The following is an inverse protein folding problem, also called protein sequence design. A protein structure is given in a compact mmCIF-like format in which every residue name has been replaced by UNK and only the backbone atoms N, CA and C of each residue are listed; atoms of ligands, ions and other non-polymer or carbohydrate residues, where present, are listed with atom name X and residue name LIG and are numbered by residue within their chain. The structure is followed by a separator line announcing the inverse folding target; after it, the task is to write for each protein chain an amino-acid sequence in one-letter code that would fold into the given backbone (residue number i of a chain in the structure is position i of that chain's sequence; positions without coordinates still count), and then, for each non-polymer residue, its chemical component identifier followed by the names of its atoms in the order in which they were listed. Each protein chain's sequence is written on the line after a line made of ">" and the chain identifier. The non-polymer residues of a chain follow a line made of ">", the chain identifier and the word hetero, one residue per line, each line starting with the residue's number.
data_IF_267205127437
#
_entry.id   IF_267205127437
#
_cell.length_a   1.000
_cell.length_b   1.000
_cell.length_c   1.000
_cell.angle_alpha   90.00
_cell.angle_beta   90.00
_cell.angle_gamma   90.00
#
_symmetry.space_group_name_H-M   'P 1'
#
loop_
_entity.id
_entity.type
_entity.pdbx_description
1 polymer ?
#
# COMPACT_ATOMS: atom_id res chain seq x y z
N UNK A 1 45.26 8.96 3.81
CA UNK A 1 44.83 9.57 1.97
C UNK A 1 43.40 8.78 1.71
N UNK A 2 42.64 9.95 1.68
CA UNK A 2 41.02 10.17 1.09
C UNK A 2 40.15 10.10 1.93
N UNK A 3 39.73 11.28 1.61
CA UNK A 3 38.67 11.82 2.06
C UNK A 3 37.52 11.63 1.57
N UNK A 4 36.39 10.77 1.69
CA UNK A 4 35.08 10.98 0.36
C UNK A 4 34.06 12.23 1.16
N UNK A 5 34.38 12.91 0.21
CA UNK A 5 33.23 14.57 0.78
C UNK A 5 31.98 13.90 0.47
N UNK A 6 31.37 14.42 1.68
CA UNK A 6 29.88 14.92 1.29
C UNK A 6 29.22 15.40 0.21
N UNK A 7 28.40 15.04 -0.02
CA UNK A 7 27.54 15.64 -1.04
C UNK A 7 25.95 15.63 -0.56
N UNK A 8 26.06 17.04 0.39
CA UNK A 8 24.27 17.42 0.36
C UNK A 8 24.10 17.55 -1.10
N UNK A 9 23.53 17.22 -1.41
CA UNK A 9 22.46 16.91 -2.93
C UNK A 9 21.55 18.86 -2.29
N UNK A 10 21.59 20.19 -2.32
CA UNK A 10 20.69 21.33 -2.35
C UNK A 10 19.63 20.97 -3.33
N UNK A 11 18.60 21.25 -3.15
CA UNK A 11 17.41 21.02 -3.78
C UNK A 11 17.48 22.47 -4.27
N UNK A 12 18.06 23.10 -4.87
CA UNK A 12 17.84 24.28 -5.71
C UNK A 12 16.24 24.43 -6.80
N UNK A 13 15.83 25.47 -6.51
CA UNK A 13 14.14 25.55 -6.61
C UNK A 13 14.02 25.95 -8.52
N UNK A 14 14.08 25.33 -9.45
CA UNK A 14 13.54 25.30 -10.69
C UNK A 14 12.77 25.82 -10.68
N UNK A 15 12.35 27.17 -10.90
CA UNK A 15 10.62 27.98 -11.29
C UNK A 15 10.63 28.29 -13.05
N UNK A 16 10.45 26.70 -13.79
CA UNK A 16 10.31 26.84 -15.33
C UNK A 16 8.77 27.04 -15.40
N UNK A 17 8.22 28.32 -15.87
CA UNK A 17 6.90 28.58 -16.33
C UNK A 17 6.71 27.89 -17.26
N UNK A 18 5.76 26.31 -16.91
CA UNK A 18 5.29 25.80 -18.00
C UNK A 18 3.87 25.55 -17.59
N UNK A 19 2.94 26.10 -18.91
CA UNK A 19 1.39 26.12 -18.37
C UNK A 19 1.19 24.57 -18.07
N UNK A 20 0.56 24.84 -16.81
CA UNK A 20 -0.03 23.60 -16.26
C UNK A 20 -1.08 23.58 -16.55
N UNK A 21 -1.08 22.36 -17.91
CA UNK A 21 -2.30 21.28 -17.86
C UNK A 21 -2.66 20.58 -16.56
N UNK A 22 -3.22 21.20 -15.50
CA UNK A 22 -3.75 20.71 -14.28
C UNK A 22 -4.02 19.01 -14.99
N UNK A 23 -3.06 18.32 -14.25
CA UNK A 23 -3.53 16.81 -14.70
C UNK A 23 -4.78 16.54 -14.06
N UNK A 24 -5.63 16.19 -14.61
CA UNK A 24 -7.10 16.09 -13.86
C UNK A 24 -6.71 14.75 -13.43
N UNK A 25 -7.09 15.13 -11.87
CA UNK A 25 -7.27 14.38 -10.86
C UNK A 25 -8.27 13.00 -11.41
N UNK A 26 -7.83 12.06 -11.33
CA UNK A 26 -9.04 10.29 -11.57
C UNK A 26 -9.91 10.77 -10.30
N UNK A 27 -11.31 11.60 -10.45
CA UNK A 27 -12.24 11.11 -9.42
C UNK A 27 -12.58 9.97 -8.70
N UNK A 28 -12.62 8.91 -9.89
CA UNK A 28 -13.13 7.86 -9.43
C UNK A 28 -12.17 7.06 -8.49
N UNK A 29 -11.07 7.52 -8.34
CA UNK A 29 -9.90 6.66 -7.98
C UNK A 29 -9.63 7.51 -6.54
N UNK A 30 -9.65 8.80 -7.01
CA UNK A 30 -10.03 9.84 -5.25
C UNK A 30 -11.25 8.94 -4.28
N UNK A 31 -12.34 8.83 -4.96
CA UNK A 31 -13.18 8.06 -3.90
C UNK A 31 -13.39 6.75 -3.98
N UNK A 32 -12.93 6.30 -4.36
CA UNK A 32 -12.36 4.70 -4.02
C UNK A 32 -11.24 4.89 -3.07
N UNK A 33 -9.59 5.73 -3.12
CA UNK A 33 -8.80 5.84 -2.13
C UNK A 33 -9.24 6.08 -0.75
N UNK A 34 -10.29 7.21 -0.83
CA UNK A 34 -11.02 8.15 0.20
C UNK A 34 -11.86 6.89 1.01
N UNK A 35 -12.34 6.24 0.37
CA UNK A 35 -13.46 5.18 1.19
C UNK A 35 -12.17 3.63 1.92
N UNK A 36 -11.71 3.57 1.14
CA UNK A 36 -10.59 2.46 1.39
C UNK A 36 -10.22 2.71 2.54
N UNK A 37 -9.62 4.14 2.95
CA UNK A 37 -9.23 5.00 4.06
C UNK A 37 -10.42 5.06 5.03
N UNK A 38 -11.38 5.13 5.01
CA UNK A 38 -12.55 5.54 5.36
C UNK A 38 -12.94 3.93 6.57
N UNK A 39 -12.69 2.78 5.50
CA UNK A 39 -13.67 1.56 5.88
C UNK A 39 -12.08 0.67 6.80
N UNK A 40 -10.62 1.70 6.69
CA UNK A 40 -9.97 1.39 7.81
C UNK A 40 -9.96 2.07 9.05
N UNK A 41 -10.28 3.37 9.20
CA UNK A 41 -10.28 3.96 10.23
C UNK A 41 -11.60 3.34 11.24
N UNK A 42 -12.75 2.89 10.18
CA UNK A 42 -13.78 2.79 11.33
C UNK A 42 -13.98 0.59 10.89
N UNK A 43 -13.04 0.00 11.23
CA UNK A 43 -13.08 -1.30 10.80
C UNK A 43 -14.17 -2.08 11.64
N UNK A 44 -15.00 -1.33 12.64
CA UNK A 44 -15.95 -1.88 13.52
C UNK A 44 -17.24 -1.91 12.34
N UNK A 45 -17.86 -1.29 11.66
CA UNK A 45 -18.68 -0.89 11.22
C UNK A 45 -19.61 -1.76 9.54
N UNK A 46 -19.90 -2.81 10.37
CA UNK A 46 -20.46 -3.77 9.39
C UNK A 46 -21.57 -3.41 8.45
N UNK A 47 -22.37 -2.27 9.20
CA UNK A 47 -23.67 -1.93 8.73
C UNK A 47 -23.30 -0.39 7.84
N UNK A 48 -22.83 -0.54 6.74
CA UNK A 48 -22.99 0.63 5.46
C UNK A 48 -24.05 1.43 4.61
N UNK A 49 -24.78 1.74 5.96
CA UNK A 49 -25.83 2.48 4.71
C UNK A 49 -25.31 3.60 4.34
N UNK A 50 -25.34 4.08 3.34
CA UNK A 50 -25.21 5.72 3.00
C UNK A 50 -24.93 6.74 4.08
N UNK A 51 -26.38 6.70 4.84
CA UNK A 51 -26.43 7.59 5.48
C UNK A 51 -25.33 7.57 6.75
N UNK A 52 -25.25 6.77 7.25
CA UNK A 52 -23.75 6.04 8.37
C UNK A 52 -22.57 6.85 7.54
N UNK A 53 -22.49 6.33 6.59
CA UNK A 53 -21.22 6.59 5.85
C UNK A 53 -20.76 8.15 5.69
N UNK A 54 -21.88 8.88 5.01
CA UNK A 54 -21.97 10.41 4.92
C UNK A 54 -21.65 10.82 6.18
N UNK A 55 -22.65 10.34 7.21
CA UNK A 55 -22.64 11.25 9.05
C UNK A 55 -20.93 11.03 9.10
N UNK A 56 -20.55 9.44 9.62
CA UNK A 56 -19.05 9.17 10.68
C UNK A 56 -18.17 9.61 8.96
N UNK A 57 -17.79 10.06 7.59
CA UNK A 57 -17.06 10.70 6.96
C UNK A 57 -16.97 12.09 7.11
N UNK A 58 -18.00 12.48 7.51
CA UNK A 58 -17.95 14.10 7.67
C UNK A 58 -17.76 14.15 9.53
N UNK A 59 -18.25 13.82 9.98
CA UNK A 59 -17.34 13.44 11.83
C UNK A 59 -16.33 13.42 11.65
N UNK A 60 -15.42 12.64 11.08
CA UNK A 60 -13.61 12.24 10.87
C UNK A 60 -13.34 13.51 10.92
N UNK A 61 -13.91 14.85 9.90
CA UNK A 61 -13.08 16.24 9.81
C UNK A 61 -13.81 17.11 10.88
N UNK A 62 -14.93 17.08 11.66
CA UNK A 62 -15.53 18.00 12.68
C UNK A 62 -14.42 18.51 13.61
N UNK A 63 -13.25 17.78 14.29
CA UNK A 63 -12.00 18.59 14.64
C UNK A 63 -11.39 19.63 13.49
N UNK A 64 -11.29 19.60 12.63
CA UNK A 64 -10.19 20.29 11.37
C UNK A 64 -10.85 21.53 11.01
N UNK A 65 -12.54 21.63 11.64
CA UNK A 65 -13.23 23.04 10.92
C UNK A 65 -13.62 23.47 12.71
N UNK A 66 -13.87 22.84 13.40
CA UNK A 66 -13.76 23.64 14.27
C UNK A 66 -12.21 24.75 14.89
N UNK A 67 -10.98 24.28 14.83
CA UNK A 67 -9.81 25.34 14.37
C UNK A 67 -10.19 26.38 13.02
N UNK A 68 -10.53 25.94 12.21
CA UNK A 68 -10.97 26.62 11.03
C UNK A 68 -12.06 26.55 10.20
N UNK A 69 -12.41 27.82 10.05
CA UNK A 69 -14.17 27.49 9.51
C UNK A 69 -13.64 27.64 7.73
N UNK A 70 -12.59 27.90 7.08
CA UNK A 70 -12.14 27.65 6.00
C UNK A 70 -10.63 26.99 6.40
N UNK A 71 -10.64 26.10 5.41
CA UNK A 71 -9.36 24.70 5.69
C UNK A 71 -8.69 25.06 4.21
N UNK A 72 -7.11 25.58 4.24
CA UNK A 72 -6.34 25.33 3.19
C UNK A 72 -5.87 23.92 2.95
N UNK A 73 -4.96 23.83 1.60
CA UNK A 73 -4.45 22.28 1.51
C UNK A 73 -3.33 21.99 1.92
N UNK A 74 -2.80 22.77 2.88
CA UNK A 74 -1.71 22.47 4.05
C UNK A 74 -2.30 22.17 4.89
N UNK A 75 -3.17 22.50 5.65
CA UNK A 75 -3.80 22.25 6.81
C UNK A 75 -5.07 20.59 6.86
N UNK A 76 -5.28 20.59 5.58
CA UNK A 76 -5.77 19.62 5.30
C UNK A 76 -4.92 18.51 5.05
N UNK A 77 -3.75 18.38 4.52
CA UNK A 77 -2.64 17.33 4.53
C UNK A 77 -2.51 17.14 5.91
N UNK A 78 -1.97 18.06 6.32
CA UNK A 78 -1.44 18.20 7.75
C UNK A 78 -2.38 17.16 8.42
N UNK A 79 -3.67 17.58 8.86
CA UNK A 79 -4.89 16.86 9.58
C UNK A 79 -4.50 15.44 8.84
N UNK A 80 -4.48 15.15 7.85
CA UNK A 80 -4.80 13.69 7.00
C UNK A 80 -3.45 12.95 7.20
N UNK A 81 -2.24 13.85 7.55
CA UNK A 81 -0.83 13.13 8.24
C UNK A 81 -1.19 12.07 9.33
N UNK A 82 -1.75 13.23 10.55
CA UNK A 82 -1.77 13.13 11.78
C UNK A 82 -2.83 11.91 12.28
N UNK A 83 -3.88 11.87 11.77
CA UNK A 83 -5.00 11.19 11.24
C UNK A 83 -4.40 9.55 11.12
N UNK A 84 -3.66 10.17 10.27
CA UNK A 84 -2.94 8.18 9.81
C UNK A 84 -2.16 7.84 10.64
N UNK A 85 -1.13 8.57 11.46
CA UNK A 85 -0.39 7.89 12.52
C UNK A 85 -0.79 6.53 13.29
N UNK A 86 -1.65 7.04 14.03
CA UNK A 86 -2.51 5.79 14.86
C UNK A 86 -2.82 4.61 14.02
N UNK A 87 -3.23 4.93 12.99
CA UNK A 87 -3.70 3.70 12.32
C UNK A 87 -2.24 2.84 11.76
N UNK A 88 -1.11 3.35 11.23
CA UNK A 88 -0.27 3.31 10.68
C UNK A 88 0.45 2.33 12.10
N UNK A 89 0.34 3.28 13.44
CA UNK A 89 1.03 1.93 14.41
C UNK A 89 0.59 0.74 15.06
N UNK A 90 -1.10 0.77 14.94
CA UNK A 90 -1.78 0.13 15.02
C UNK A 90 -1.50 -1.45 13.86
N UNK A 91 -1.65 -1.06 11.98
CA UNK A 91 -0.98 -1.99 11.77
C UNK A 91 -0.10 -2.20 11.44
N UNK A 92 1.24 -1.48 12.12
CA UNK A 92 2.37 -2.13 12.43
C UNK A 92 2.84 -3.42 13.24
N UNK A 93 1.82 -2.83 14.32
CA UNK A 93 1.74 -4.17 15.05
C UNK A 93 1.52 -5.13 15.20
N UNK A 94 -0.08 -4.90 14.35
CA UNK A 94 -0.85 -6.47 13.67
C UNK A 94 0.09 -7.31 13.00
N UNK A 95 0.94 -5.92 11.92
CA UNK A 95 1.73 -6.76 11.00
C UNK A 95 3.20 -7.71 12.06
N UNK A 96 4.00 -7.11 12.49
CA UNK A 96 4.71 -7.94 13.67
C UNK A 96 3.99 -8.95 14.04
N UNK A 97 2.62 -9.42 15.09
CA UNK A 97 1.96 -10.64 15.04
C UNK A 97 2.22 -11.43 13.77
N UNK A 98 1.49 -10.69 12.73
CA UNK A 98 1.30 -11.71 11.72
C UNK A 98 2.91 -12.50 10.89
N UNK A 99 3.89 -11.73 10.98
CA UNK A 99 4.99 -11.90 10.60
C UNK A 99 5.29 -13.06 11.92
N UNK A 100 5.35 -13.24 13.14
CA UNK A 100 5.12 -14.58 14.16
C UNK A 100 4.68 -15.81 13.61
N UNK A 101 3.27 -15.58 13.25
CA UNK A 101 2.48 -16.33 12.58
C UNK A 101 2.90 -16.96 11.29
N UNK A 102 3.37 -16.03 10.35
CA UNK A 102 3.88 -16.83 9.41
C UNK A 102 5.14 -17.20 9.56
N UNK A 103 6.32 -16.99 10.00
CA UNK A 103 7.14 -17.45 10.55
C UNK A 103 7.00 -19.05 10.82
N UNK A 104 6.01 -19.37 11.51
CA UNK A 104 5.35 -20.59 12.40
C UNK A 104 5.16 -21.25 11.77
N UNK A 105 4.27 -20.96 10.32
CA UNK A 105 3.69 -21.39 8.95
C UNK A 105 5.05 -22.23 7.83
N UNK A 106 6.16 -20.95 7.55
CA UNK A 106 7.48 -21.59 6.97
C UNK A 106 8.33 -22.53 7.64
N UNK A 107 8.24 -22.59 9.18
CA UNK A 107 8.77 -23.48 9.96
C UNK A 107 8.28 -24.31 9.52
N UNK A 108 8.03 -25.80 9.13
CA UNK A 108 7.09 -26.85 8.78
C UNK A 108 7.48 -28.16 9.78
N UNK A 109 8.63 -28.26 10.26
CA UNK A 109 9.39 -28.76 10.65
C UNK A 109 9.08 -28.45 12.33
N UNK A 110 8.76 -26.96 12.53
CA UNK A 110 8.23 -26.82 13.84
C UNK A 110 10.12 -27.04 14.71
N UNK A 111 11.31 -26.92 14.38
CA UNK A 111 12.91 -26.93 14.85
C UNK A 111 13.43 -25.90 14.79
N UNK A 112 12.61 -24.75 14.63
CA UNK A 112 13.18 -22.94 14.53
C UNK A 112 13.83 -23.08 13.51
N UNK A 113 14.33 -24.01 12.93
CA UNK A 113 15.64 -23.13 12.24
C UNK A 113 14.86 -23.45 9.90
N UNK A 114 14.40 -22.59 9.87
CA UNK A 114 13.91 -22.10 8.58
C UNK A 114 14.81 -22.39 7.57
N UNK A 115 14.51 -23.56 6.89
CA UNK A 115 15.83 -23.89 5.44
C UNK A 115 15.23 -22.86 4.82
N UNK A 116 16.30 -22.78 3.29
CA UNK A 116 16.42 -22.74 2.17
C UNK A 116 15.10 -23.24 1.84
N UNK A 117 14.68 -24.44 1.66
CA UNK A 117 14.36 -25.65 1.25
C UNK A 117 12.48 -25.45 1.39
N UNK A 118 12.52 -25.13 3.07
CA UNK A 118 11.22 -25.04 3.57
C UNK A 118 10.37 -23.02 2.91
N UNK A 119 11.77 -22.54 2.73
CA UNK A 119 11.45 -21.22 2.69
C UNK A 119 10.95 -21.35 0.88
N UNK A 120 11.41 -21.72 -0.09
CA UNK A 120 11.32 -21.90 -1.63
C UNK A 120 9.68 -22.79 -1.28
N UNK A 121 9.76 -24.33 -0.82
CA UNK A 121 8.48 -24.57 -0.42
C UNK A 121 7.54 -23.75 -0.93
N UNK A 122 7.09 -23.03 0.11
CA UNK A 122 5.84 -21.94 -0.52
C UNK A 122 5.98 -21.51 -1.40
N UNK A 123 7.22 -20.87 -1.60
CA UNK A 123 7.19 -19.96 -2.92
C UNK A 123 6.73 -21.04 -4.30
N UNK A 124 7.02 -22.35 -4.51
CA UNK A 124 6.46 -23.08 -5.30
C UNK A 124 5.11 -23.07 -5.28
N UNK A 125 4.20 -22.78 -3.92
CA UNK A 125 2.46 -22.84 -3.99
C UNK A 125 2.33 -21.91 -4.67
N UNK A 126 2.57 -20.43 -4.49
CA UNK A 126 2.53 -19.59 -4.58
C UNK A 126 2.59 -19.12 -6.12
N UNK A 127 3.84 -19.29 -6.66
CA UNK A 127 3.84 -19.46 -8.11
C UNK A 127 2.75 -20.32 -8.93
N UNK A 128 2.29 -21.40 -8.82
CA UNK A 128 1.72 -22.21 -8.94
C UNK A 128 -0.25 -21.78 -8.98
N UNK A 129 -0.05 -20.86 -8.24
CA UNK A 129 -1.70 -20.07 -7.73
C UNK A 129 -1.56 -18.85 -8.63
N UNK A 130 -0.51 -18.06 -9.31
CA UNK A 130 -0.11 -17.74 -10.35
C UNK A 130 -0.09 -17.71 -12.08
N UNK A 131 0.39 -18.98 -11.88
CA UNK A 131 0.37 -20.05 -13.27
C UNK A 131 -0.78 -21.05 -13.34
N UNK A 132 -2.13 -20.06 -13.88
CA UNK A 132 -3.40 -20.98 -13.85
C UNK A 132 -3.20 -22.14 -14.93
N UNK A 133 -2.74 -22.19 -16.21
CA UNK A 133 -2.62 -23.06 -17.13
C UNK A 133 -1.07 -24.33 -16.66
N UNK A 134 -0.45 -24.24 -15.74
CA UNK A 134 0.29 -25.03 -15.28
C UNK A 134 1.78 -25.19 -16.54
N UNK A 135 1.84 -23.71 -17.08
CA UNK A 135 3.00 -24.04 -18.39
C UNK A 135 4.56 -24.08 -18.32
N UNK A 136 4.40 -23.46 -16.49
CA UNK A 136 5.64 -23.23 -15.69
C UNK A 136 5.84 -21.70 -16.12
N UNK A 137 4.96 -20.71 -17.13
CA UNK A 137 5.52 -19.03 -17.21
C UNK A 137 4.24 -18.23 -16.66
N UNK A 138 4.25 -17.67 -15.29
CA UNK A 138 3.10 -16.70 -15.50
C UNK A 138 2.88 -15.78 -16.70
N UNK A 139 1.92 -15.41 -17.62
CA UNK A 139 1.89 -14.72 -18.29
C UNK A 139 0.28 -14.17 -18.81
N UNK A 140 -0.25 -13.64 -19.56
CA UNK A 140 -1.03 -12.99 -19.92
C UNK A 140 -1.79 -13.86 -20.79
N UNK A 141 -2.19 -15.31 -20.69
CA UNK A 141 -2.73 -16.17 -20.45
C UNK A 141 -3.05 -16.83 -18.97
N UNK A 142 -2.28 -16.49 -18.24
CA UNK A 142 -3.21 -16.57 -16.96
C UNK A 142 -3.75 -15.79 -16.57
N UNK A 143 -3.57 -14.52 -16.98
CA UNK A 143 -4.43 -13.55 -16.81
C UNK A 143 -5.80 -13.10 -16.83
N UNK A 144 -6.06 -14.34 -18.62
CA UNK A 144 -7.75 -14.61 -19.00
C UNK A 144 -7.92 -15.91 -18.61
N UNK A 145 -7.08 -16.44 -17.51
CA UNK A 145 -7.82 -17.82 -16.82
C UNK A 145 -8.26 -17.33 -15.61
N UNK A 146 -7.42 -16.33 -14.78
CA UNK A 146 -7.59 -15.79 -13.24
C UNK A 146 -8.91 -15.07 -12.99
N UNK A 147 -9.74 -14.42 -14.15
CA UNK A 147 -11.02 -13.86 -14.42
C UNK A 147 -10.56 -12.43 -13.28
N UNK A 148 -11.34 -11.24 -13.48
CA UNK A 148 -10.77 -9.67 -13.70
C UNK A 148 -11.07 -9.66 -12.25
N UNK A 149 -10.16 -10.01 -11.12
CA UNK A 149 -10.31 -10.29 -9.53
C UNK A 149 -9.20 -8.86 -9.27
N UNK A 150 -9.65 -7.74 -9.34
CA UNK A 150 -8.67 -6.25 -9.13
C UNK A 150 -8.91 -6.20 -7.46
N UNK A 151 -9.44 -7.11 -6.90
CA UNK A 151 -9.32 -6.74 -5.44
C UNK A 151 -7.84 -7.44 -5.10
N UNK A 152 -7.61 -6.31 -4.28
CA UNK A 152 -6.26 -6.02 -3.10
C UNK A 152 -6.01 -7.10 -2.20
N UNK A 153 -4.91 -7.39 -1.84
CA UNK A 153 -4.84 -8.17 -0.82
C UNK A 153 -5.38 -7.97 0.65
N UNK A 154 -5.65 -5.95 0.67
CA UNK A 154 -6.74 -5.93 2.17
C UNK A 154 -7.84 -5.88 1.37
N UNK A 155 -8.76 -6.02 0.18
CA UNK A 155 -9.71 -6.82 0.17
C UNK A 155 -10.55 -5.16 -0.58
N UNK A 156 -9.80 -4.43 -0.95
CA UNK A 156 -10.08 -3.31 -1.20
C UNK A 156 -10.00 -2.91 -2.75
N UNK A 157 -10.66 -2.23 -4.02
CA UNK A 157 -10.43 -2.54 -4.97
C UNK A 157 -9.41 -1.40 -5.86
N UNK A 158 -8.68 -0.87 -4.62
CA UNK A 158 -7.30 -0.26 -4.92
C UNK A 158 -6.25 -0.25 -3.73
N UNK A 159 -5.09 -0.69 -4.04
CA UNK A 159 -3.68 -0.80 -3.35
C UNK A 159 -3.79 0.35 -2.56
N UNK A 160 -3.76 0.99 -1.06
CA UNK A 160 -3.07 1.87 -0.79
C UNK A 160 -1.49 1.66 -0.70
N UNK A 161 -1.48 3.21 -0.15
CA UNK A 161 0.52 3.71 -0.76
C UNK A 161 1.08 2.80 0.47
N UNK A 162 0.18 2.57 1.69
CA UNK A 162 1.06 1.85 3.03
C UNK A 162 0.29 0.14 3.15
N UNK A 163 -0.28 -0.46 2.12
CA UNK A 163 0.19 -1.32 1.84
C UNK A 163 1.01 -2.06 1.76
N UNK A 164 1.47 -3.44 2.10
CA UNK A 164 2.72 -4.64 1.40
C UNK A 164 2.81 -4.61 0.12
N UNK A 165 3.85 -4.78 -0.14
CA UNK A 165 4.36 -4.53 -1.56
C UNK A 165 4.17 -5.92 -2.05
N UNK A 166 2.94 -6.80 -2.41
CA UNK A 166 2.81 -7.97 -2.58
C UNK A 166 1.83 -7.91 -4.06
N UNK A 167 2.15 -9.17 -5.07
CA UNK A 167 1.41 -8.69 -5.64
C UNK A 167 0.04 -9.32 -5.36
N UNK A 168 -1.19 -9.01 -5.95
CA UNK A 168 -2.69 -9.42 -6.10
C UNK A 168 -3.49 -9.69 -7.20
N UNK A 169 -2.35 -9.95 -8.29
CA UNK A 169 -2.73 -10.03 -9.79
C UNK A 169 -1.63 -10.50 -10.41
N UNK A 170 -1.77 -11.23 -11.72
CA UNK A 170 -0.77 -11.69 -12.41
C UNK A 170 0.00 -10.30 -13.34
N UNK A 171 -0.78 -9.77 -13.45
CA UNK A 171 -0.10 -8.14 -13.88
C UNK A 171 1.22 -7.98 -13.13
N UNK A 172 0.37 -7.47 -11.77
CA UNK A 172 1.44 -7.12 -10.58
C UNK A 172 2.57 -8.24 -9.99
N UNK A 173 2.34 -9.66 -10.34
CA UNK A 173 3.61 -10.95 -10.50
C UNK A 173 4.26 -10.44 -11.69
N UNK A 174 3.91 -10.23 -12.73
CA UNK A 174 5.31 -9.81 -13.91
C UNK A 174 5.59 -8.56 -13.75
N UNK A 175 5.28 -7.76 -12.93
CA UNK A 175 5.92 -6.09 -13.19
C UNK A 175 6.74 -6.41 -11.83
N UNK A 176 6.32 -7.37 -10.80
CA UNK A 176 7.73 -7.77 -9.77
C UNK A 176 8.59 -8.10 -10.28
N UNK A 177 8.25 -9.61 -10.82
CA UNK A 177 9.32 -10.36 -10.95
C UNK A 177 9.73 -10.73 -12.25
N UNK A 178 9.32 -10.29 -13.11
CA UNK A 178 9.38 -10.23 -14.50
C UNK A 178 11.07 -9.68 -15.02
N UNK A 179 11.21 -8.72 -14.24
CA UNK A 179 12.84 -8.16 -14.73
C UNK A 179 12.65 -7.59 -16.17
N UNK A 180 11.29 -7.17 -16.23
CA UNK A 180 11.21 -6.33 -17.56
C UNK A 180 10.45 -6.96 -18.75
N UNK A 181 10.31 -8.39 -18.65
CA UNK A 181 9.53 -8.97 -19.43
C UNK A 181 8.02 -8.95 -19.03
N UNK A 182 7.68 -9.92 -20.09
CA UNK A 182 5.82 -9.91 -20.03
C UNK A 182 5.51 -10.91 -19.17
N UNK A 183 6.65 -11.96 -19.40
CA UNK A 183 5.92 -13.17 -17.93
C UNK A 183 7.11 -13.25 -17.21
N UNK A 184 6.49 -14.17 -16.17
CA UNK A 184 7.64 -14.87 -15.44
C UNK A 184 7.77 -15.99 -15.47
N UNK A 185 9.10 -16.77 -14.54
CA UNK A 185 9.10 -17.97 -15.34
C UNK A 185 9.74 -18.68 -13.43
N UNK A 186 9.36 -19.57 -13.49
CA UNK A 186 9.72 -20.25 -12.08
C UNK A 186 10.83 -19.87 -11.40
N UNK A 187 12.02 -20.06 -12.43
CA UNK A 187 13.22 -19.88 -11.96
C UNK A 187 13.69 -18.44 -11.41
N UNK A 188 12.97 -17.21 -12.01
CA UNK A 188 12.91 -15.87 -12.05
C UNK A 188 12.29 -15.67 -10.87
N UNK A 189 11.39 -15.95 -10.25
CA UNK A 189 10.46 -15.95 -8.84
C UNK A 189 11.21 -16.52 -7.54
N UNK A 190 11.78 -17.94 -7.71
CA UNK A 190 12.70 -18.61 -6.98
C UNK A 190 13.68 -18.15 -6.43
N UNK A 191 14.74 -17.23 -7.88
CA UNK A 191 15.84 -16.51 -7.33
C UNK A 191 15.81 -15.21 -6.65
N UNK A 192 14.33 -14.56 -6.98
CA UNK A 192 13.89 -13.31 -5.95
C UNK A 192 14.01 -13.30 -4.67
N UNK A 193 13.64 -15.22 -4.58
CA UNK A 193 13.01 -15.91 -2.66
C UNK A 193 14.50 -15.84 -2.83
N UNK A 194 15.57 -16.24 -3.19
CA UNK A 194 16.57 -16.95 -2.33
C UNK A 194 17.37 -15.49 -2.59
N UNK A 195 17.05 -14.21 -3.01
CA UNK A 195 17.79 -13.07 -2.65
C UNK A 195 17.07 -12.37 -1.19
N UNK A 196 15.61 -12.57 -0.92
CA UNK A 196 14.73 -12.80 -0.28
C UNK A 196 15.88 -13.47 1.61
N UNK A 197 15.64 -14.45 1.27
CA UNK A 197 16.40 -15.63 1.78
C UNK A 197 17.89 -15.18 2.90
N UNK A 198 18.74 -14.81 2.14
CA UNK A 198 20.14 -14.69 2.10
C UNK A 198 19.84 -13.58 2.77
N UNK A 199 19.09 -12.69 2.18
CA UNK A 199 18.71 -11.21 2.97
C UNK A 199 18.45 -11.05 4.54
N UNK A 200 17.07 -12.20 4.73
CA UNK A 200 16.88 -12.43 5.94
C UNK A 200 18.07 -13.07 7.08
N UNK A 201 18.90 -13.47 6.16
CA UNK A 201 20.00 -14.77 7.05
C UNK A 201 20.92 -13.48 7.37
N UNK A 202 20.95 -13.15 8.64
CA UNK A 202 21.81 -11.86 8.77
C UNK A 202 23.29 -12.58 9.18
N UNK A 203 23.33 -13.64 9.98
CA UNK A 203 24.67 -14.28 10.20
C UNK A 203 25.38 -15.19 9.57
N UNK A 204 24.47 -15.59 8.23
CA UNK A 204 25.15 -15.98 7.29
C UNK A 204 25.54 -17.65 7.73
N UNK A 205 24.38 -18.07 8.19
CA UNK A 205 24.78 -19.42 8.81
C UNK A 205 23.97 -20.54 7.90
N UNK A 206 23.07 -19.88 6.91
CA UNK A 206 21.92 -20.59 6.61
C UNK A 206 20.57 -21.32 6.93
N UNK A 207 20.69 -20.41 8.01
CA UNK A 207 18.89 -20.94 8.81
C UNK A 207 18.77 -19.48 9.03
N UNK A 208 17.34 -19.58 8.64
CA UNK A 208 16.61 -18.21 9.18
C UNK A 208 16.06 -18.73 10.15
N UNK A 209 16.52 -17.97 11.39
CA UNK A 209 15.68 -18.08 12.93
C UNK A 209 14.21 -16.84 12.84
N UNK A 210 13.20 -17.15 13.55
CA UNK A 210 12.35 -16.26 13.57
C UNK A 210 12.48 -14.81 14.07
N UNK A 211 13.59 -14.58 15.24
CA UNK A 211 14.01 -12.94 15.19
C UNK A 211 14.30 -12.32 13.95
N UNK A 212 15.40 -12.83 13.27
CA UNK A 212 15.87 -13.11 11.55
C UNK A 212 14.59 -12.70 10.72
N UNK A 213 13.81 -13.11 10.67
CA UNK A 213 12.91 -13.38 9.84
C UNK A 213 12.04 -11.89 9.88
N UNK A 214 11.36 -11.72 10.97
CA UNK A 214 10.76 -10.96 11.80
C UNK A 214 11.09 -9.89 12.15
N UNK A 215 12.53 -9.57 12.24
CA UNK A 215 12.94 -8.16 11.84
C UNK A 215 13.78 -7.21 10.27
N UNK A 216 14.11 -8.26 9.47
CA UNK A 216 13.59 -8.29 8.00
C UNK A 216 12.51 -7.90 7.67
N UNK A 217 11.59 -9.01 8.35
CA UNK A 217 9.65 -8.10 7.58
C UNK A 217 9.45 -7.20 7.96
N UNK A 218 9.68 -6.40 9.08
CA UNK A 218 9.99 -5.18 9.91
C UNK A 218 10.34 -4.26 9.57
N UNK A 219 11.56 -4.18 9.23
CA UNK A 219 12.01 -3.40 8.54
C UNK A 219 11.76 -2.86 6.78
N UNK A 220 10.93 -3.75 6.10
CA UNK A 220 10.27 -4.00 5.21
C UNK A 220 9.44 -3.21 5.18
N UNK A 221 8.84 -2.92 6.12
CA UNK A 221 7.79 -3.19 6.51
C UNK A 221 7.86 -1.89 6.75
N UNK A 222 8.47 -0.95 7.33
CA UNK A 222 8.61 0.14 8.09
C UNK A 222 9.36 1.16 6.91
N UNK A 223 10.18 0.60 6.21
CA UNK A 223 10.19 1.17 4.58
C UNK A 223 9.30 1.25 4.10
N UNK A 224 8.40 0.50 3.62
CA UNK A 224 7.29 0.56 3.23
C UNK A 224 6.47 2.31 3.37
N UNK A 225 6.53 1.62 5.14
CA UNK A 225 5.41 2.94 5.91
C UNK A 225 5.79 3.94 5.30
N UNK A 226 7.22 4.38 5.50
CA UNK A 226 7.83 5.59 5.29
C UNK A 226 7.55 6.03 4.15
N UNK A 227 8.05 5.52 3.00
CA UNK A 227 7.34 5.78 1.40
C UNK A 227 5.76 6.03 1.00
N UNK A 228 5.10 4.95 1.82
CA UNK A 228 3.88 5.42 2.14
C UNK A 228 2.89 6.95 2.18
N UNK A 229 3.72 6.81 3.70
CA UNK A 229 3.53 8.44 4.66
C UNK A 229 3.37 9.21 3.48
N UNK A 230 4.22 9.88 2.65
CA UNK A 230 4.65 10.26 1.61
C UNK A 230 3.46 10.49 0.51
N UNK A 231 3.44 9.31 -0.24
CA UNK A 231 2.61 9.40 -1.27
C UNK A 231 1.20 9.57 -0.56
N UNK A 232 0.96 9.19 0.73
CA UNK A 232 -0.59 9.81 1.53
C UNK A 232 -0.64 11.11 1.68
N UNK A 233 0.38 11.74 1.47
CA UNK A 233 0.28 13.28 1.63
C UNK A 233 0.01 13.83 0.14
N UNK A 234 0.57 13.19 -0.76
CA UNK A 234 -0.03 13.39 -2.56
C UNK A 234 -1.22 12.72 -2.53
N UNK A 235 -1.81 11.82 -2.10
CA UNK A 235 -3.70 11.87 -2.31
C UNK A 235 -4.04 12.43 -1.30
N UNK A 236 -3.76 12.94 -0.70
CA UNK A 236 -4.57 13.85 0.24
C UNK A 236 -4.69 15.40 -0.32
N UNK A 237 -3.63 15.74 -0.80
CA UNK A 237 -3.36 16.55 -1.76
C UNK A 237 -4.35 16.42 -2.85
N UNK A 238 -4.86 15.51 -3.47
CA UNK A 238 -5.49 15.36 -4.87
C UNK A 238 -7.11 15.20 -4.07
N UNK A 239 -7.30 14.53 -3.17
CA UNK A 239 -8.58 14.36 -2.62
C UNK A 239 -9.01 15.81 -2.28
N UNK A 240 -7.79 16.74 -2.01
CA UNK A 240 -8.24 18.25 -1.43
C UNK A 240 -8.78 18.99 -3.02
N UNK A 241 -8.37 18.89 -3.67
CA UNK A 241 -8.97 19.40 -4.94
C UNK A 241 -9.87 18.61 -5.52
N UNK A 242 -9.88 17.80 -5.72
CA UNK A 242 -11.54 17.06 -5.76
C UNK A 242 -12.27 17.78 -4.56
N UNK A 243 -12.33 17.51 -3.78
CA UNK A 243 -13.10 18.57 -2.60
C UNK A 243 -13.71 19.74 -3.11
N UNK A 244 -12.87 20.22 -3.16
CA UNK A 244 -12.52 22.26 -3.66
C UNK A 244 -13.13 22.27 -5.02
N UNK A 245 -12.60 21.33 -5.61
CA UNK A 245 -13.10 21.87 -7.33
C UNK A 245 -12.65 23.01 -7.42
N UNK A 246 -11.57 23.07 -7.25
CA UNK A 246 -10.74 24.60 -7.75
C UNK A 246 -10.67 25.59 -6.82
N UNK A 247 -11.25 25.21 -5.74
CA UNK A 247 -11.29 26.88 -4.62
C UNK A 247 -10.16 26.38 -3.51
N UNK A 248 -9.64 27.67 -3.23
CA UNK A 248 -8.28 27.64 -2.49
C UNK A 248 -8.89 27.40 -0.99
N UNK A 249 -9.69 27.23 -0.59
CA UNK A 249 -10.15 26.64 0.65
C UNK A 249 -11.51 25.38 1.01
N UNK A 250 -11.74 24.71 1.57
CA UNK A 250 -12.30 23.99 1.64
C UNK A 250 -13.88 24.36 3.15
N UNK A 251 -14.72 24.27 3.35
CA UNK A 251 -15.84 24.30 4.90
C UNK A 251 -16.02 23.17 4.74
N UNK A 252 -17.15 22.66 5.68
CA UNK A 252 -17.35 21.33 6.43
C UNK A 252 -18.33 21.01 5.03
N UNK A 253 -19.08 21.71 4.84
CA UNK A 253 -20.37 21.33 3.67
C UNK A 253 -18.91 21.05 2.80
N UNK A 254 -18.41 20.76 1.97
CA UNK A 254 -17.94 20.98 0.78
C UNK A 254 -16.89 19.33 1.37
N UNK A 255 -16.70 18.72 2.29
CA UNK A 255 -16.58 17.51 2.76
C UNK A 255 -17.95 16.22 2.82
N UNK A 256 -19.02 17.37 3.25
CA UNK A 256 -20.39 16.05 2.97
C UNK A 256 -20.71 16.09 1.63
N UNK A 257 -20.52 17.16 0.88
CA UNK A 257 -20.98 16.71 -0.48
C UNK A 257 -19.66 15.82 -1.13
N UNK A 258 -18.55 15.62 -0.75
CA UNK A 258 -18.11 14.92 -1.00
C UNK A 258 -18.19 13.59 -0.56
N UNK A 259 -18.56 13.37 0.74
CA UNK A 259 -18.99 11.90 0.79
C UNK A 259 -19.91 11.41 0.40
N UNK A 260 -20.94 12.35 -0.68
CA UNK A 260 -22.30 11.91 -0.96
C UNK A 260 -21.84 11.62 -2.12
N UNK A 261 -21.33 12.46 -2.99
CA UNK A 261 -20.66 11.66 -4.35
C UNK A 261 -20.19 10.26 -3.99
N UNK A 262 -18.61 10.24 -3.26
CA UNK A 262 -18.19 9.14 -3.12
C UNK A 262 -19.30 7.76 -2.70
N UNK A 263 -19.99 8.21 -1.74
CA UNK A 263 -20.85 7.04 -1.49
C UNK A 263 -21.58 6.52 -2.68
N UNK A 264 -22.00 7.47 -3.35
CA UNK A 264 -23.04 7.38 -4.98
C UNK A 264 -21.95 6.15 -6.12
N UNK A 265 -20.82 6.93 -6.30
CA UNK A 265 -19.67 6.39 -6.96
C UNK A 265 -19.08 4.94 -6.26
N UNK A 266 -19.33 4.93 -5.37
CA UNK A 266 -18.79 3.39 -5.00
C UNK A 266 -19.56 2.45 -4.78
N UNK A 267 -20.84 2.44 -5.02
CA UNK A 267 -22.39 2.15 -4.83
C UNK A 267 -22.72 1.98 -6.11
N UNK A 268 -22.24 1.88 -7.54
CA UNK A 268 -21.92 1.70 -9.09
C UNK A 268 -21.06 0.89 -9.61
#
# INVERSE_FOLDING_TARGET
>A
MKKLALWMTSLTAMATAGSAVAATVDQSNAYQQAYALYVLYHPNNKEQNSSTLIKQYTQDYAELFKANKKVNQVQFVQYEQARLEPLLKQRREMSEKQAHVRYGILDNNKDQKLTLKEFQETGLKTFNEFDKNLDGLVNAEDAKLAGNSNATHDGFRVKLPISMPMPSNINEFISQYGQGKNYVTLGDYLTARDKQYFATDANGDHIVTEKEYVDEFMQRFDANIATGKVKMQETAAQQFQVIGKGKTTIQASDIQQFAKNMDQAISQ
#
